data_IF_775218569233
#
_entry.id   IF_775218569233
#
_cell.length_a   1.000
_cell.length_b   1.000
_cell.length_c   1.000
_cell.angle_alpha   90.00
_cell.angle_beta   90.00
_cell.angle_gamma   90.00
#
_symmetry.space_group_name_H-M   'P 1'
#
loop_
_entity.id
_entity.type
_entity.pdbx_description
1 polymer ?
#
# COMPACT_ATOMS: atom_id res chain seq x y z
N UNK A 1 0.00 11.75 10.30
CA UNK A 1 -0.97 10.68 9.85
C UNK A 1 -0.94 10.51 8.46
N UNK A 2 -1.16 9.18 8.20
CA UNK A 2 -0.72 8.16 7.12
C UNK A 2 -2.25 8.25 6.36
N UNK A 3 -1.80 8.33 5.40
CA UNK A 3 -2.95 8.46 3.96
C UNK A 3 -2.78 7.79 2.77
N UNK A 4 -3.69 6.90 2.57
CA UNK A 4 -3.77 5.81 1.02
C UNK A 4 -3.34 7.42 -0.18
N UNK A 5 -2.55 6.38 -1.04
CA UNK A 5 -2.60 7.29 -2.13
C UNK A 5 -2.96 6.51 -3.35
N UNK A 6 -3.61 6.24 -4.51
CA UNK A 6 -3.92 5.88 -5.24
C UNK A 6 -3.23 6.53 -6.37
N UNK A 7 -2.41 5.11 -6.84
CA UNK A 7 -1.16 5.55 -8.03
C UNK A 7 -1.75 4.84 -9.55
N UNK A 8 -3.13 4.56 -9.35
CA UNK A 8 -3.48 3.54 -10.51
C UNK A 8 -3.18 4.64 -11.79
N UNK A 9 -2.64 4.12 -13.00
CA UNK A 9 -2.56 4.50 -14.57
C UNK A 9 -1.65 5.65 -14.09
N UNK A 10 -0.87 6.03 -12.94
CA UNK A 10 0.23 7.23 -12.59
C UNK A 10 2.05 6.73 -12.86
N UNK A 11 1.75 5.08 -12.38
CA UNK A 11 2.86 4.74 -12.66
C UNK A 11 3.32 3.96 -13.73
N UNK A 12 2.38 2.88 -14.14
CA UNK A 12 2.19 2.50 -15.54
C UNK A 12 0.82 3.15 -16.22
N UNK A 13 0.93 2.83 -17.28
CA UNK A 13 0.25 2.90 -18.74
C UNK A 13 -0.98 2.15 -17.92
N UNK A 14 -0.99 0.87 -17.85
CA UNK A 14 -2.16 -0.07 -17.68
C UNK A 14 -3.06 0.25 -16.39
N UNK A 15 -4.13 0.16 -16.45
CA UNK A 15 -5.09 0.41 -15.39
C UNK A 15 -5.26 -0.33 -14.39
N UNK A 16 -3.82 -1.46 -13.94
CA UNK A 16 -3.64 -1.95 -12.87
C UNK A 16 -3.76 -1.72 -11.50
N UNK A 17 -4.34 -1.61 -10.62
CA UNK A 17 -4.41 -1.19 -9.17
C UNK A 17 -2.80 -0.56 -8.51
N UNK A 18 -2.75 0.55 -8.43
CA UNK A 18 -1.54 0.94 -7.84
C UNK A 18 -1.14 1.16 -6.87
N UNK A 19 -1.22 1.68 -5.41
CA UNK A 19 -1.21 2.82 -4.32
C UNK A 19 -0.09 2.73 -3.70
N UNK A 20 0.15 3.14 -2.51
CA UNK A 20 1.16 3.46 -2.13
C UNK A 20 0.57 4.40 -0.39
N UNK A 21 1.33 4.64 0.53
CA UNK A 21 1.16 5.28 1.72
C UNK A 21 1.41 6.27 1.78
N UNK A 22 1.29 7.36 2.31
CA UNK A 22 2.22 9.04 2.69
C UNK A 22 2.01 9.12 4.33
N UNK A 23 3.16 9.56 4.78
CA UNK A 23 2.90 9.72 6.24
C UNK A 23 3.34 11.69 6.24
N UNK A 24 2.23 12.06 6.43
CA UNK A 24 2.22 13.74 6.61
C UNK A 24 2.95 14.22 7.96
N UNK A 25 3.53 13.29 9.20
CA UNK A 25 4.48 13.59 9.60
C UNK A 25 5.78 13.80 9.41
N UNK A 26 6.32 12.89 8.66
CA UNK A 26 7.59 12.32 8.38
C UNK A 26 7.97 13.14 7.31
N UNK A 27 6.77 13.46 5.96
CA UNK A 27 6.58 13.83 4.89
C UNK A 27 7.66 13.04 3.70
N UNK A 28 7.01 11.69 3.95
CA UNK A 28 7.36 10.76 3.45
C UNK A 28 6.24 9.53 2.75
N UNK A 29 6.91 9.08 1.78
CA UNK A 29 5.83 7.52 1.46
C UNK A 29 6.55 7.00 2.55
N UNK A 30 5.86 5.59 2.95
CA UNK A 30 6.31 4.37 3.15
C UNK A 30 6.98 3.42 2.58
N UNK A 31 8.15 2.83 3.26
CA UNK A 31 9.22 2.02 2.55
C UNK A 31 9.00 1.13 3.48
N UNK A 32 8.51 -0.08 2.84
CA UNK A 32 8.53 -1.35 3.19
C UNK A 32 9.67 -2.53 2.06
N UNK A 33 10.30 -3.06 2.51
CA UNK A 33 11.38 -3.96 1.83
C UNK A 33 12.10 -3.39 1.04
N UNK A 34 12.35 -1.62 0.64
CA UNK A 34 12.71 -1.03 -0.09
C UNK A 34 12.01 -0.81 -1.20
N UNK A 35 10.67 -0.94 -0.92
CA UNK A 35 9.53 -0.68 -2.27
C UNK A 35 8.47 0.45 -1.13
N UNK A 36 8.23 1.23 -2.43
CA UNK A 36 7.06 2.41 -2.09
C UNK A 36 5.62 2.35 -2.56
N UNK A 37 5.54 1.32 -2.97
CA UNK A 37 4.10 1.10 -3.65
C UNK A 37 3.99 -0.37 -4.30
N UNK A 38 2.21 -0.89 -4.15
CA UNK A 38 2.25 -2.13 -4.19
C UNK A 38 0.77 -2.35 -5.39
N UNK A 39 0.78 -3.23 -5.51
CA UNK A 39 -0.02 -3.43 -7.29
C UNK A 39 -1.47 -4.50 -6.77
N UNK A 40 -0.67 -5.05 -5.66
CA UNK A 40 -2.14 -6.03 -4.74
C UNK A 40 -2.15 -5.98 -2.87
N UNK A 41 -2.83 -5.96 -2.13
CA UNK A 41 -3.14 -6.24 -0.71
C UNK A 41 -1.96 -7.06 -0.74
N UNK A 42 -2.03 -8.14 -1.43
CA UNK A 42 -1.29 -9.66 -0.42
C UNK A 42 0.30 -8.90 -0.88
N UNK A 43 1.04 -8.50 -2.05
CA UNK A 43 1.87 -7.63 -1.99
C UNK A 43 2.56 -6.86 -0.75
N UNK A 44 1.55 -5.62 -0.59
CA UNK A 44 2.22 -5.44 0.33
C UNK A 44 1.89 -5.79 2.09
N UNK A 45 1.36 -6.84 2.02
CA UNK A 45 1.15 -8.01 3.51
C UNK A 45 2.35 -8.69 2.92
N UNK A 46 2.92 -8.97 2.10
CA UNK A 46 3.97 -9.74 2.40
C UNK A 46 5.28 -8.93 2.35
N UNK A 47 5.40 -7.22 1.83
CA UNK A 47 6.23 -6.53 2.14
C UNK A 47 6.15 -6.12 4.04
N UNK A 48 5.11 -5.72 3.74
CA UNK A 48 5.11 -5.46 5.66
C UNK A 48 5.28 -6.01 6.66
N UNK A 49 4.94 -7.77 6.51
CA UNK A 49 5.62 -9.15 6.92
C UNK A 49 7.43 -9.27 6.75
N UNK A 50 7.76 -8.95 6.36
CA UNK A 50 9.18 -8.90 5.87
C UNK A 50 9.44 -7.93 7.01
N UNK A 51 9.16 -6.40 6.85
CA UNK A 51 9.69 -5.61 8.05
C UNK A 51 8.93 -5.97 9.61
N UNK A 52 8.09 -6.37 9.63
CA UNK A 52 7.16 -5.87 10.95
C UNK A 52 8.26 -6.36 12.20
N UNK A 53 9.15 -7.73 12.17
CA UNK A 53 10.26 -7.74 13.16
C UNK A 53 11.49 -7.04 13.06
N UNK A 54 11.41 -6.23 12.39
CA UNK A 54 12.78 -5.26 12.34
C UNK A 54 12.42 -4.09 13.51
N UNK A 55 13.75 -4.02 14.42
CA UNK A 55 13.70 -2.96 15.46
C UNK A 55 13.26 -1.49 15.54
N UNK A 56 13.38 -1.39 14.19
CA UNK A 56 12.96 0.05 13.90
C UNK A 56 11.57 0.42 13.33
N UNK A 57 10.81 -1.32 13.53
CA UNK A 57 9.00 -1.33 12.89
C UNK A 57 8.17 -1.40 14.40
N UNK A 58 7.36 -0.46 14.38
CA UNK A 58 6.74 -0.85 16.02
C UNK A 58 5.22 -1.28 15.26
N UNK A 59 5.28 -2.44 15.26
CA UNK A 59 3.55 -2.93 15.30
C UNK A 59 2.79 -2.67 16.07
N UNK A 60 2.90 -2.19 17.42
CA UNK A 60 1.48 -2.00 18.19
C UNK A 60 0.88 -0.60 17.81
N UNK A 61 2.26 0.75 17.03
CA UNK A 61 1.75 1.82 16.77
C UNK A 61 1.28 1.73 15.43
N UNK A 62 1.79 0.75 14.41
CA UNK A 62 2.03 0.83 13.16
C UNK A 62 1.22 -0.60 12.67
N UNK A 63 -0.17 -1.06 13.32
CA UNK A 63 -0.10 -2.69 13.11
C UNK A 63 -0.92 -2.09 11.69
N UNK A 64 -0.86 -3.60 10.77
CA UNK A 64 -1.42 -3.78 9.48
C UNK A 64 -2.76 -3.18 9.21
N UNK A 65 -3.76 -3.76 10.18
CA UNK A 65 -4.96 -3.35 10.34
C UNK A 65 -5.17 -1.62 9.67
N UNK A 66 -4.28 -1.15 10.53
CA UNK A 66 -4.07 0.59 9.75
C UNK A 66 -4.00 1.05 8.91
N UNK A 67 -3.07 0.00 8.13
CA UNK A 67 -2.52 0.29 6.64
C UNK A 67 -4.20 -0.29 5.78
N UNK A 68 -4.27 -1.06 5.95
CA UNK A 68 -5.82 -2.28 5.43
C UNK A 68 -7.11 -1.08 5.56
N UNK A 69 -7.29 -0.47 6.60
CA UNK A 69 -8.61 0.47 6.88
C UNK A 69 -8.95 1.50 5.88
N UNK A 70 -7.36 1.93 5.65
CA UNK A 70 -7.22 3.18 4.64
C UNK A 70 -7.60 3.21 3.50
N UNK A 71 -7.27 1.34 2.96
CA UNK A 71 -7.57 1.45 1.29
C UNK A 71 -8.93 0.97 0.99
N UNK A 72 -9.29 2.26 0.29
CA UNK A 72 -11.13 2.45 -0.20
C UNK A 72 -11.65 0.91 -0.95
N UNK A 73 -12.68 0.98 -0.44
CA UNK A 73 -13.46 -0.26 -0.73
C UNK A 73 -13.58 -0.90 -1.77
N UNK A 74 -13.32 -1.63 -2.51
CA UNK A 74 -13.86 -1.70 -4.01
C UNK A 74 -12.30 -1.55 -4.66
N UNK A 75 -10.92 -0.99 -4.23
CA UNK A 75 -10.13 -0.76 -5.25
C UNK A 75 -9.51 -1.55 -6.28
N UNK A 76 -9.24 -2.85 -5.55
CA UNK A 76 -8.50 -3.94 -5.93
C UNK A 76 -10.10 -4.55 -7.09
N UNK A 77 -10.89 -4.00 -7.31
CA UNK A 77 -12.38 -4.78 -8.28
C UNK A 77 -11.96 -4.49 -9.57
N UNK A 78 -11.42 -3.56 -9.65
CA UNK A 78 -11.63 -3.18 -11.40
C UNK A 78 -10.63 -3.84 -12.54
N UNK A 79 -10.22 -4.76 -12.55
CA UNK A 79 -9.38 -5.84 -13.11
C UNK A 79 -10.36 -7.27 -13.71
N UNK A 80 -11.62 -7.39 -13.03
CA UNK A 80 -12.24 -8.18 -13.53
C UNK A 80 -13.28 -7.86 -14.75
N UNK A 81 -12.93 -6.83 -15.32
CA UNK A 81 -14.24 -6.29 -16.25
C UNK A 81 -13.69 -5.81 -17.42
N UNK A 82 -11.85 -5.44 -17.73
CA UNK A 82 -11.48 -5.70 -18.89
C UNK A 82 -10.77 -6.66 -19.60
N UNK A 83 -11.71 -8.10 -19.65
CA UNK A 83 -11.54 -8.96 -20.44
C UNK A 83 -12.51 -9.22 -21.35
N UNK A 84 -12.96 -8.22 -22.58
CA UNK A 84 -13.51 -8.99 -23.24
C UNK A 84 -13.08 -8.27 -24.73
#
# INVERSE_FOLDING_TARGET
MIRFINLTSQIYLDKRPCFSFFCTITDTFLILDGNQYWESLEDFEDSYLAEKDKPEWNVETHPLSRFTNLIPKGFFRYNKAIIE
#
